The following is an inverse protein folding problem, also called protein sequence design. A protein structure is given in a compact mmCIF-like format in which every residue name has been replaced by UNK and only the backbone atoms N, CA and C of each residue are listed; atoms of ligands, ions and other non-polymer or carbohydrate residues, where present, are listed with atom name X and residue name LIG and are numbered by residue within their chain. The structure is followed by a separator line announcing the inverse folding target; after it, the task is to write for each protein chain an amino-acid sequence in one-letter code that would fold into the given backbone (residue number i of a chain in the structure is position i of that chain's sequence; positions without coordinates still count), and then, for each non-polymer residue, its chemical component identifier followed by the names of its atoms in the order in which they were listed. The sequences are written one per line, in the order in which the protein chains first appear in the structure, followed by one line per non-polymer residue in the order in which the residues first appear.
data_IF_565441751315
#
_entry.id   IF_565441751315
#
_cell.length_a   1.000
_cell.length_b   1.000
_cell.length_c   1.000
_cell.angle_alpha   90.00
_cell.angle_beta   90.00
_cell.angle_gamma   90.00
#
_symmetry.space_group_name_H-M   'P 1'
#
loop_
_entity.id
_entity.type
_entity.pdbx_description
1 polymer ?
#
# COMPACT_ATOMS: atom_id res chain seq x y z
N UNK A 1 35.67 56.41 -11.40
CA UNK A 1 35.77 54.52 -11.14
C UNK A 1 34.57 54.16 -10.53
N UNK A 2 33.59 53.40 -10.76
CA UNK A 2 32.28 52.82 -10.47
C UNK A 2 32.22 51.70 -9.76
N UNK A 3 32.50 51.30 -8.94
CA UNK A 3 32.29 50.42 -8.41
C UNK A 3 30.96 49.91 -8.00
N UNK A 4 30.54 48.12 -8.88
CA UNK A 4 29.37 48.15 -9.02
C UNK A 4 29.79 46.54 -8.11
N UNK A 5 28.95 46.65 -7.57
CA UNK A 5 28.79 45.92 -6.25
C UNK A 5 27.73 44.50 -6.85
N UNK A 6 28.64 43.28 -6.74
CA UNK A 6 27.31 42.43 -7.47
C UNK A 6 26.77 41.17 -6.01
N UNK A 7 25.77 41.64 -6.06
CA UNK A 7 24.76 40.69 -5.22
C UNK A 7 24.24 39.21 -5.32
N UNK A 8 25.42 38.61 -4.83
CA UNK A 8 24.91 37.16 -4.66
C UNK A 8 23.58 36.85 -4.21
N UNK A 9 22.29 36.35 -4.51
CA UNK A 9 21.51 35.82 -4.38
C UNK A 9 21.67 34.01 -4.42
N UNK A 10 21.89 33.53 -2.54
CA UNK A 10 22.07 32.25 -2.61
C UNK A 10 20.60 31.98 -2.70
N UNK A 11 20.02 31.12 -3.40
CA UNK A 11 18.80 30.39 -3.45
C UNK A 11 19.11 29.14 -2.01
N UNK A 12 18.61 29.23 -1.61
CA UNK A 12 18.41 28.04 -0.01
C UNK A 12 17.32 26.88 -1.08
N UNK A 13 18.01 26.16 -1.85
CA UNK A 13 16.76 24.92 -2.04
C UNK A 13 16.40 24.31 -0.81
N UNK A 14 15.36 24.57 -0.29
CA UNK A 14 14.44 24.25 0.99
C UNK A 14 14.04 22.87 -0.26
N UNK A 15 14.21 21.79 0.23
CA UNK A 15 13.52 20.52 -0.05
C UNK A 15 12.10 20.05 0.63
N UNK A 16 11.36 20.98 -0.24
CA UNK A 16 9.93 20.92 -0.01
C UNK A 16 9.19 19.53 -0.03
N UNK A 17 8.89 18.95 0.56
CA UNK A 17 7.95 17.91 0.40
C UNK A 17 7.05 17.88 -0.74
N UNK A 18 7.54 16.87 -1.59
CA UNK A 18 6.62 17.28 -2.86
C UNK A 18 4.91 17.47 -2.58
N UNK A 19 4.55 18.91 -3.30
CA UNK A 19 3.59 18.67 -2.97
C UNK A 19 2.57 17.75 -3.44
N UNK A 20 1.43 17.16 -2.40
CA UNK A 20 0.07 16.87 -3.28
C UNK A 20 -0.40 17.35 -4.17
N UNK A 21 -0.75 16.71 -5.21
CA UNK A 21 -1.78 17.20 -6.16
C UNK A 21 -0.68 17.70 -7.58
N UNK A 22 -0.85 16.25 -8.19
CA UNK A 22 -1.67 16.86 -9.67
C UNK A 22 -1.87 15.09 -11.02
N UNK A 23 -3.17 14.68 -10.10
CA UNK A 23 -3.23 13.54 -10.43
C UNK A 23 -3.18 12.24 -9.84
N UNK A 24 -2.48 12.57 -8.71
CA UNK A 24 -2.15 11.43 -7.76
C UNK A 24 -3.25 11.42 -6.42
N UNK A 25 -4.00 12.63 -6.22
CA UNK A 25 -4.70 12.57 -5.06
C UNK A 25 -5.82 11.26 -4.71
N UNK A 26 -5.74 10.71 -3.72
CA UNK A 26 -6.71 10.00 -3.57
C UNK A 26 -7.99 10.42 -3.42
N UNK A 27 -8.83 8.99 -3.97
CA UNK A 27 -10.42 9.62 -4.95
C UNK A 27 -11.17 8.44 -3.95
N UNK A 28 -12.01 8.47 -4.64
CA UNK A 28 -13.02 7.36 -4.02
C UNK A 28 -13.35 6.97 -2.86
N UNK A 29 -13.90 5.78 -2.26
CA UNK A 29 -14.25 5.87 -1.16
C UNK A 29 -13.02 5.43 -0.14
N UNK A 30 -11.70 5.19 -0.48
CA UNK A 30 -10.81 5.81 0.60
C UNK A 30 -10.97 7.52 1.26
N UNK A 31 -11.26 8.34 0.05
CA UNK A 31 -11.16 9.81 0.74
C UNK A 31 -13.03 10.29 0.65
N UNK A 32 -14.00 9.86 0.42
CA UNK A 32 -15.61 9.72 0.52
C UNK A 32 -16.07 8.72 1.07
N UNK A 33 -15.90 8.74 2.80
CA UNK A 33 -16.80 7.99 3.06
C UNK A 33 -16.93 8.63 4.58
N UNK A 34 -18.33 8.10 5.25
CA UNK A 34 -18.53 8.70 6.36
C UNK A 34 -17.75 9.19 7.75
N UNK A 35 -16.40 8.20 7.47
CA UNK A 35 -15.60 8.62 8.57
C UNK A 35 -14.17 9.36 8.34
N UNK A 36 -14.46 10.18 7.59
CA UNK A 36 -13.42 10.81 6.46
C UNK A 36 -12.27 10.13 5.85
N UNK A 37 -11.22 11.26 4.75
CA UNK A 37 -10.42 10.36 4.18
C UNK A 37 -9.26 9.72 5.10
N UNK A 38 -8.38 8.88 4.26
CA UNK A 38 -7.90 7.72 4.44
C UNK A 38 -6.35 9.09 4.79
N UNK A 39 -5.83 9.57 6.01
CA UNK A 39 -4.88 10.04 6.24
C UNK A 39 -3.17 9.64 6.57
N UNK A 40 -3.68 7.82 7.10
CA UNK A 40 -2.22 7.20 7.32
C UNK A 40 -1.95 7.99 8.37
N UNK A 41 -0.31 7.72 8.60
CA UNK A 41 0.38 8.51 9.89
C UNK A 41 0.05 9.73 9.67
N UNK A 42 -0.32 10.74 8.68
CA UNK A 42 -0.26 11.77 8.55
C UNK A 42 -1.30 12.76 9.91
N UNK A 43 -0.86 12.92 10.74
CA UNK A 43 -2.25 13.48 11.80
C UNK A 43 -1.40 14.04 12.89
N UNK A 44 -2.43 14.79 13.73
CA UNK A 44 -2.00 15.61 15.24
C UNK A 44 -0.88 14.53 15.86
N UNK A 45 0.39 14.82 16.46
CA UNK A 45 1.19 13.95 17.18
C UNK A 45 1.99 12.68 16.25
N UNK A 46 2.06 12.96 14.71
CA UNK A 46 2.66 12.12 14.30
C UNK A 46 4.44 12.26 14.11
N UNK A 47 4.71 10.68 13.95
CA UNK A 47 5.90 10.35 14.01
C UNK A 47 6.70 9.91 13.00
N UNK A 48 7.96 10.35 12.73
CA UNK A 48 8.37 9.97 11.12
C UNK A 48 9.68 9.41 11.52
N UNK A 49 9.83 8.61 11.39
CA UNK A 49 10.71 7.66 11.21
C UNK A 49 11.29 6.84 9.83
N UNK A 50 12.41 6.92 9.45
CA UNK A 50 13.19 5.82 8.35
C UNK A 50 13.37 4.37 8.91
N UNK A 51 13.40 3.59 7.99
CA UNK A 51 13.42 2.30 8.18
C UNK A 51 14.38 1.76 7.39
N UNK A 52 15.15 0.84 7.31
CA UNK A 52 16.42 0.29 6.52
C UNK A 52 16.12 -1.40 6.61
N UNK A 53 16.21 -2.02 8.12
CA UNK A 53 15.95 -3.66 8.24
C UNK A 53 14.72 -3.78 8.93
N UNK A 54 14.66 -5.33 8.82
CA UNK A 54 13.11 -5.91 9.20
C UNK A 54 12.88 -5.16 10.15
N UNK A 55 13.29 -5.45 11.42
CA UNK A 55 13.27 -5.15 12.86
C UNK A 55 13.13 -3.66 13.19
N UNK A 56 13.60 -2.85 12.21
CA UNK A 56 12.76 -1.44 12.25
C UNK A 56 11.85 -1.57 11.90
N UNK A 57 11.56 -2.04 10.56
CA UNK A 57 10.18 -1.89 9.89
C UNK A 57 9.46 -2.37 10.86
N UNK A 58 9.37 -3.89 11.21
CA UNK A 58 8.34 -4.46 12.21
C UNK A 58 7.96 -3.53 13.28
N UNK A 59 8.55 -3.18 14.09
CA UNK A 59 8.80 -1.77 15.09
C UNK A 59 8.03 -0.51 14.79
N UNK A 60 8.10 -0.14 13.89
CA UNK A 60 7.19 0.82 13.14
C UNK A 60 6.38 0.81 12.84
N UNK A 61 5.53 -0.17 12.30
CA UNK A 61 4.44 -0.38 12.27
C UNK A 61 3.45 -0.92 12.97
N UNK A 62 4.05 -0.98 14.48
CA UNK A 62 3.13 -2.19 14.98
C UNK A 62 2.23 -0.83 15.65
N UNK A 63 1.35 -1.19 16.35
CA UNK A 63 0.51 -0.36 17.46
C UNK A 63 -0.50 0.56 16.78
N UNK A 64 -1.21 1.51 17.45
CA UNK A 64 -1.99 2.62 16.39
C UNK A 64 -1.48 4.19 16.65
N UNK A 65 -0.21 3.74 17.14
CA UNK A 65 0.25 5.61 17.16
C UNK A 65 0.74 6.29 15.89
N UNK A 66 0.28 7.36 15.22
CA UNK A 66 0.24 8.13 13.86
C UNK A 66 1.54 7.83 13.71
N UNK A 67 2.40 7.34 12.35
CA UNK A 67 3.28 7.00 12.04
C UNK A 67 3.68 7.15 10.49
N UNK A 68 4.43 8.17 10.28
CA UNK A 68 4.74 8.16 8.83
C UNK A 68 6.32 7.51 8.44
N UNK A 69 6.04 6.43 7.85
CA UNK A 69 7.53 4.99 7.41
C UNK A 69 7.67 5.21 6.52
N UNK A 70 9.25 5.85 6.15
CA UNK A 70 9.72 5.95 4.81
C UNK A 70 10.97 4.51 4.94
N UNK A 71 10.57 3.97 3.61
CA UNK A 71 11.40 2.59 3.63
C UNK A 71 12.27 2.62 2.77
N UNK A 72 13.60 1.82 2.76
CA UNK A 72 14.13 1.76 1.66
C UNK A 72 15.24 0.52 2.34
N UNK A 73 15.28 -0.37 0.97
CA UNK A 73 15.81 -1.37 1.06
C UNK A 73 15.04 -2.83 0.47
N UNK A 74 15.42 -3.90 0.93
CA UNK A 74 14.59 -5.19 0.95
C UNK A 74 14.09 -5.74 2.40
N UNK A 75 12.78 -5.76 2.26
CA UNK A 75 12.89 -6.73 3.37
C UNK A 75 11.81 -7.98 3.13
N UNK A 76 12.76 -8.78 3.30
CA UNK A 76 12.21 -10.22 3.81
C UNK A 76 11.80 -10.49 5.12
N UNK A 77 10.61 -10.75 4.63
CA UNK A 77 9.32 -11.00 5.93
C UNK A 77 9.53 -13.26 6.21
N UNK A 78 9.94 -13.44 7.10
CA UNK A 78 9.86 -15.08 7.61
C UNK A 78 8.54 -15.33 7.70
N UNK A 79 7.74 -13.92 8.75
CA UNK A 79 6.47 -14.56 9.10
C UNK A 79 5.54 -13.26 8.85
N UNK A 80 4.35 -13.14 8.68
CA UNK A 80 3.61 -12.23 7.63
C UNK A 80 3.60 -11.18 8.67
N UNK A 81 3.83 -10.07 8.49
CA UNK A 81 3.54 -8.76 9.51
C UNK A 81 2.00 -7.94 9.84
N UNK A 82 1.66 -7.58 10.71
CA UNK A 82 0.54 -6.92 10.81
C UNK A 82 0.48 -5.37 10.98
N UNK A 83 0.20 -4.55 9.80
CA UNK A 83 0.54 -3.43 9.98
C UNK A 83 -0.84 -2.79 10.67
N UNK A 84 -0.45 -1.65 11.97
CA UNK A 84 -1.51 -1.55 12.33
C UNK A 84 -2.13 0.17 12.35
N UNK A 85 -2.85 0.36 12.71
CA UNK A 85 -3.52 1.64 12.39
C UNK A 85 -3.10 3.11 12.41
N UNK A 86 -3.37 4.14 11.91
CA UNK A 86 -2.98 5.54 11.28
C UNK A 86 -0.98 5.22 10.77
N UNK A 87 -0.97 4.66 10.02
CA UNK A 87 0.59 4.14 9.07
C UNK A 87 0.51 4.84 7.74
N UNK A 88 1.18 5.52 7.45
CA UNK A 88 1.70 5.33 6.31
C UNK A 88 2.97 4.99 5.69
N UNK A 89 3.13 4.00 5.06
CA UNK A 89 3.99 3.24 4.45
C UNK A 89 4.57 3.87 3.47
N UNK A 90 5.74 4.19 3.01
CA UNK A 90 6.02 4.80 1.92
C UNK A 90 7.76 4.54 1.88
N UNK A 91 7.87 3.63 0.55
CA UNK A 91 9.33 3.10 0.20
C UNK A 91 9.54 4.53 -0.78
N UNK A 92 10.99 4.29 -0.71
CA UNK A 92 11.96 5.57 -1.06
C UNK A 92 12.44 5.00 -2.21
N UNK A 93 12.59 5.84 -3.31
CA UNK A 93 13.04 5.80 -4.80
C UNK A 93 12.30 4.38 -5.09
N UNK A 94 13.15 3.74 -6.07
CA UNK A 94 13.07 2.68 -6.76
C UNK A 94 13.30 1.33 -6.40
N UNK A 95 14.03 1.20 -4.76
CA UNK A 95 14.52 0.05 -4.47
C UNK A 95 14.01 -0.08 -3.26
N UNK A 96 12.69 -0.04 -2.43
CA UNK A 96 11.80 -0.35 -1.12
C UNK A 96 11.28 -1.68 -1.84
N UNK A 97 11.19 -2.51 -1.28
CA UNK A 97 11.03 -4.49 -2.04
C UNK A 97 10.21 -4.76 -0.71
N UNK A 98 9.21 -5.61 -0.97
CA UNK A 98 8.94 -6.51 0.29
C UNK A 98 9.07 -8.24 -0.57
N UNK A 99 9.21 -9.04 -0.02
CA UNK A 99 9.71 -10.41 0.14
C UNK A 99 9.39 -11.44 0.92
N UNK A 100 9.09 -12.53 0.11
CA UNK A 100 8.84 -13.61 1.76
C UNK A 100 7.24 -13.89 1.96
N UNK A 101 6.78 -13.09 3.11
CA UNK A 101 5.53 -13.53 3.40
C UNK A 101 4.11 -12.17 3.25
N UNK A 102 4.46 -11.22 2.65
CA UNK A 102 4.11 -10.32 2.39
C UNK A 102 3.50 -9.08 3.34
N UNK A 103 2.23 -8.85 3.42
CA UNK A 103 1.77 -7.91 4.68
C UNK A 103 -0.02 -8.17 4.72
N UNK A 104 0.01 -7.73 6.01
CA UNK A 104 -1.44 -7.99 6.25
C UNK A 104 -2.25 -6.58 7.24
N UNK A 105 -2.88 -5.79 6.66
CA UNK A 105 -3.16 -5.16 7.43
C UNK A 105 -5.16 -5.93 7.76
N UNK A 106 -4.58 -5.69 9.25
CA UNK A 106 -5.96 -6.25 10.02
C UNK A 106 -6.62 -6.07 10.95
N UNK A 107 -7.68 -6.03 11.44
CA UNK A 107 -8.58 -4.77 12.19
C UNK A 107 -7.95 -3.55 12.78
N UNK A 108 -7.58 -3.20 11.36
CA UNK A 108 -6.57 -2.08 11.25
C UNK A 108 -7.38 -0.63 10.30
N UNK A 109 -7.35 0.32 10.59
CA UNK A 109 -7.87 1.67 9.66
C UNK A 109 -6.77 2.83 9.77
N UNK A 110 -7.28 3.67 8.85
CA UNK A 110 -6.15 4.91 8.62
C UNK A 110 -5.19 4.22 7.47
N UNK A 111 -4.79 3.46 7.14
CA UNK A 111 -3.38 3.16 6.35
C UNK A 111 -3.08 3.66 5.14
N UNK A 112 -2.25 3.84 4.80
CA UNK A 112 -1.55 3.79 3.52
C UNK A 112 -0.31 2.93 3.31
N UNK A 113 -0.17 2.43 2.03
CA UNK A 113 0.94 1.82 1.61
C UNK A 113 1.33 1.96 0.19
N UNK A 114 2.36 2.93 -0.23
CA UNK A 114 3.02 3.07 -1.19
C UNK A 114 4.22 3.08 -2.12
N UNK A 115 4.54 3.18 -3.14
CA UNK A 115 5.82 3.24 -3.91
C UNK A 115 6.56 1.84 -3.37
N UNK A 116 6.20 0.42 -3.14
CA UNK A 116 6.34 -0.55 -2.78
C UNK A 116 6.89 -1.57 -4.09
N UNK A 117 7.77 -2.28 -4.41
CA UNK A 117 7.55 -3.54 -4.78
C UNK A 117 7.53 -4.42 -3.96
N UNK A 118 6.31 -5.97 -4.32
CA UNK A 118 6.05 -6.54 -3.77
C UNK A 118 6.35 -7.82 -4.56
N UNK A 119 6.90 -8.72 -4.39
CA UNK A 119 7.51 -9.73 -5.02
C UNK A 119 7.83 -11.13 -4.48
N UNK A 120 7.00 -12.44 -5.43
CA UNK A 120 7.66 -13.48 -4.78
C UNK A 120 7.15 -13.99 -3.34
N UNK A 121 5.91 -13.53 -3.02
CA UNK A 121 5.36 -14.03 -1.89
C UNK A 121 4.59 -15.61 -1.92
N UNK A 122 4.99 -16.16 -1.13
CA UNK A 122 4.53 -17.48 -1.09
C UNK A 122 3.84 -17.85 0.06
N UNK A 123 2.46 -18.57 -0.16
CA UNK A 123 1.24 -18.97 1.05
C UNK A 123 0.94 -17.60 1.44
N UNK A 124 1.09 -16.95 0.72
CA UNK A 124 -0.09 -16.11 1.23
C UNK A 124 -0.07 -14.68 -0.18
N UNK A 125 -1.29 -13.46 0.54
CA UNK A 125 -1.48 -12.49 -0.58
C UNK A 125 0.02 -11.93 -0.65
N UNK A 126 -0.12 -10.78 -1.53
CA UNK A 126 0.98 -9.88 -1.30
C UNK A 126 0.60 -8.36 -0.38
N UNK A 127 -0.53 -8.16 -0.21
CA UNK A 127 -1.21 -7.38 0.54
C UNK A 127 -2.57 -8.01 1.05
N UNK A 128 -2.87 -8.61 2.10
CA UNK A 128 -4.38 -9.28 2.93
C UNK A 128 -4.88 -7.81 3.64
N UNK A 129 -6.50 -7.26 3.03
CA UNK A 129 -6.87 -6.13 4.03
C UNK A 129 -8.27 -7.04 4.45
N UNK A 130 -8.05 -7.07 5.93
CA UNK A 130 -9.12 -8.34 6.24
C UNK A 130 -9.46 -7.32 7.23
N UNK A 131 -11.34 -7.35 7.73
CA UNK A 131 -11.63 -6.26 8.46
C UNK A 131 -11.36 -5.27 8.96
N UNK A 132 -10.69 -4.75 7.83
CA UNK A 132 -10.18 -3.12 7.66
C UNK A 132 -10.79 -1.91 7.17
N UNK A 133 -10.58 -0.61 7.43
CA UNK A 133 -11.41 0.38 7.09
C UNK A 133 -10.25 1.66 6.05
N UNK A 134 -10.68 2.28 5.60
CA UNK A 134 -10.09 3.25 5.29
C UNK A 134 -8.40 2.91 5.25
N UNK A 135 -8.29 2.74 3.72
CA UNK A 135 -6.96 2.12 3.49
C UNK A 135 -6.93 2.27 2.10
N UNK A 136 -5.77 2.62 1.92
CA UNK A 136 -5.11 3.61 0.51
C UNK A 136 -3.74 2.85 -0.30
N UNK A 137 -4.30 1.58 -0.97
CA UNK A 137 -3.11 1.20 -1.57
C UNK A 137 -2.33 1.66 -2.94
N UNK A 138 -1.24 1.95 -2.79
CA UNK A 138 -1.17 3.58 -4.42
C UNK A 138 0.31 3.61 -5.02
N UNK A 139 0.24 3.42 -5.99
CA UNK A 139 1.77 3.25 -6.79
C UNK A 139 2.61 1.97 -6.56
N UNK A 140 2.13 0.86 -5.82
CA UNK A 140 3.26 0.09 -5.80
C UNK A 140 3.05 -1.04 -7.18
N UNK A 141 4.14 -1.82 -6.94
CA UNK A 141 4.69 -2.70 -8.17
C UNK A 141 4.28 -4.34 -7.49
N UNK A 142 3.17 -4.93 -8.06
CA UNK A 142 3.21 -6.23 -7.85
C UNK A 142 3.45 -7.37 -8.68
N UNK A 143 4.02 -8.55 -8.51
CA UNK A 143 4.61 -9.16 -9.64
C UNK A 143 4.86 -10.76 -8.71
N UNK A 144 4.53 -11.69 -9.21
CA UNK A 144 5.38 -13.37 -8.90
C UNK A 144 6.42 -13.73 -9.19
N UNK A 145 6.74 -13.12 -9.90
CA UNK A 145 8.14 -13.13 -10.84
C UNK A 145 8.31 -14.65 -11.54
N UNK A 146 7.50 -15.48 -11.50
CA UNK A 146 7.92 -16.78 -12.00
C UNK A 146 6.36 -17.14 -13.22
N UNK A 147 5.80 -16.19 -13.90
CA UNK A 147 4.42 -16.53 -14.51
C UNK A 147 4.58 -16.62 -16.15
N UNK A 148 4.34 -17.35 -16.91
CA UNK A 148 3.09 -18.59 -16.28
C UNK A 148 3.97 -19.83 -15.69
N UNK A 149 4.78 -20.31 -15.75
CA UNK A 149 5.32 -21.14 -15.55
C UNK A 149 5.05 -21.91 -13.95
N UNK A 150 5.06 -20.84 -12.84
CA UNK A 150 4.71 -21.73 -11.73
C UNK A 150 3.23 -21.97 -11.60
N UNK A 151 2.29 -21.80 -13.11
CA UNK A 151 0.69 -22.63 -12.64
C UNK A 151 0.08 -21.70 -11.39
N UNK A 152 -1.69 -21.71 -11.76
CA UNK A 152 -2.10 -20.78 -10.71
C UNK A 152 -2.39 -20.19 -9.17
N UNK A 153 -1.91 -22.31 -9.06
CA UNK A 153 -2.11 -22.14 -7.65
C UNK A 153 -0.82 -22.14 -6.60
N UNK A 154 0.71 -21.59 -7.13
CA UNK A 154 1.60 -21.78 -7.02
C UNK A 154 1.74 -20.63 -6.04
N UNK A 155 1.48 -19.49 -6.29
CA UNK A 155 0.76 -17.88 -5.38
C UNK A 155 -0.78 -17.85 -5.14
N UNK A 156 -1.04 -17.18 -4.34
CA UNK A 156 -2.10 -16.36 -3.68
C UNK A 156 -2.64 -15.05 -4.42
N UNK A 157 -3.16 -14.67 -3.85
CA UNK A 157 -3.88 -13.39 -4.61
C UNK A 157 -2.71 -11.97 -4.40
N UNK A 158 -2.31 -10.94 -5.01
CA UNK A 158 -1.10 -9.86 -5.09
C UNK A 158 -1.84 -8.64 -4.02
N UNK A 159 -3.29 -8.82 -4.01
CA UNK A 159 -3.60 -7.88 -3.09
C UNK A 159 -5.19 -7.82 -3.12
N UNK A 160 -5.52 -8.51 -1.75
CA UNK A 160 -6.96 -9.43 -1.19
C UNK A 160 -7.87 -8.36 -0.48
N UNK A 161 -9.06 -7.98 -0.42
CA UNK A 161 -9.72 -7.19 0.38
C UNK A 161 -10.78 -7.93 0.47
N UNK A 162 -10.94 -8.16 1.83
CA UNK A 162 -12.08 -9.31 2.81
C UNK A 162 -12.88 -9.26 3.75
N UNK A 163 -13.76 -9.80 4.27
CA UNK A 163 -14.52 -9.68 5.35
C UNK A 163 -14.44 -8.51 6.08
N UNK A 164 -15.95 -7.72 5.86
CA UNK A 164 -16.29 -6.17 5.86
C UNK A 164 -14.83 -5.41 6.25
N UNK A 165 -13.84 -5.64 5.32
CA UNK A 165 -13.58 -4.51 4.68
C UNK A 165 -13.83 -3.22 3.94
N UNK A 166 -13.75 -2.43 4.13
CA UNK A 166 -14.33 -1.28 3.62
C UNK A 166 -13.76 0.57 3.45
N UNK A 167 -14.08 1.11 2.84
CA UNK A 167 -13.50 2.53 2.11
C UNK A 167 -12.08 2.36 2.18
N UNK A 168 -12.06 1.67 1.04
CA UNK A 168 -10.61 1.41 0.18
C UNK A 168 -10.34 1.74 -1.06
N UNK A 169 -9.43 2.42 -1.20
CA UNK A 169 -8.95 2.74 -2.39
C UNK A 169 -7.71 2.09 -3.21
N UNK A 170 -7.43 1.79 -4.05
CA UNK A 170 -6.43 0.93 -5.24
C UNK A 170 -6.15 1.29 -5.98
N UNK A 171 -5.11 2.42 -6.21
CA UNK A 171 -4.75 3.11 -7.54
C UNK A 171 -2.97 2.96 -7.85
N UNK A 172 -2.83 3.06 -8.84
CA UNK A 172 -1.89 3.72 -9.73
C UNK A 172 -0.86 2.39 -9.69
N UNK A 173 -1.24 1.09 -9.14
CA UNK A 173 -0.65 0.03 -9.12
C UNK A 173 -0.22 -0.51 -10.18
N UNK A 174 1.07 -1.16 -10.63
CA UNK A 174 1.58 -2.19 -11.31
C UNK A 174 1.33 -3.54 -11.11
N UNK A 175 0.00 -4.30 -11.25
CA UNK A 175 -0.06 -5.50 -11.03
C UNK A 175 0.50 -6.77 -12.29
N UNK A 176 1.09 -7.40 -12.12
CA UNK A 176 1.78 -8.50 -13.73
C UNK A 176 2.51 -9.50 -13.36
N UNK A 177 2.45 -10.22 -14.06
CA UNK A 177 2.98 -11.88 -14.12
C UNK A 177 2.26 -12.59 -12.87
N UNK A 178 1.44 -12.75 -13.32
CA UNK A 178 0.59 -13.34 -12.09
C UNK A 178 -0.75 -14.22 -12.14
N UNK A 179 -1.69 -15.30 -11.81
CA UNK A 179 -2.39 -15.81 -11.89
C UNK A 179 -3.63 -15.10 -11.45
N UNK A 180 -3.69 -14.71 -10.24
CA UNK A 180 -5.04 -14.02 -9.35
C UNK A 180 -4.40 -12.84 -8.40
N UNK A 181 -4.69 -11.33 -9.52
CA UNK A 181 -3.99 -10.29 -8.97
C UNK A 181 -4.88 -9.91 -7.76
N UNK A 182 -6.48 -9.60 -7.44
CA UNK A 182 -6.50 -9.16 -6.72
C UNK A 182 -8.29 -10.02 -6.84
N UNK A 183 -8.83 -10.01 -5.26
CA UNK A 183 -9.95 -10.50 -4.81
C UNK A 183 -10.87 -9.49 -4.37
N UNK A 184 -12.14 -9.34 -4.31
CA UNK A 184 -12.95 -8.45 -3.16
C UNK A 184 -13.97 -8.92 -3.16
N UNK A 185 -14.26 -9.88 -1.48
CA UNK A 185 -14.64 -11.00 -1.17
C UNK A 185 -14.02 -11.88 -0.87
N UNK A 186 -14.29 -13.18 -0.24
CA UNK A 186 -13.60 -14.21 -0.65
C UNK A 186 -13.85 -15.68 -0.51
N UNK A 187 -15.65 -15.60 0.05
CA UNK A 187 -16.72 -17.03 0.20
C UNK A 187 -17.84 -16.32 0.64
N UNK A 188 -18.84 -16.90 -0.03
CA UNK A 188 -20.27 -16.88 0.59
C UNK A 188 -20.47 -17.20 1.98
N UNK A 189 -19.97 -17.66 2.81
CA UNK A 189 -20.21 -18.18 4.13
C UNK A 189 -19.59 -16.93 4.98
N UNK A 190 -19.19 -15.21 4.88
CA UNK A 190 -18.57 -14.39 4.73
C UNK A 190 -20.07 -13.53 4.53
N UNK A 191 -21.15 -13.69 3.21
CA UNK A 191 -21.68 -12.55 3.21
C UNK A 191 -22.58 -12.21 3.94
N UNK A 192 -22.76 -12.47 4.98
CA UNK A 192 -23.89 -11.55 6.49
C UNK A 192 -22.45 -10.58 7.06
N UNK A 193 -21.39 -10.70 6.64
CA UNK A 193 -20.44 -9.74 7.66
C UNK A 193 -19.39 -9.06 6.37
N UNK A 194 -19.69 -8.93 4.85
CA UNK A 194 -19.41 -8.33 4.25
C UNK A 194 -20.23 -7.75 3.56
N UNK A 195 -21.96 -7.55 3.78
CA UNK A 195 -23.04 -7.40 3.28
C UNK A 195 -23.27 -5.79 4.07
N UNK A 196 -23.36 -4.78 3.12
CA UNK A 196 -23.11 -3.65 3.42
C UNK A 196 -21.35 -2.75 3.28
N UNK A 197 -20.41 -3.70 3.40
CA UNK A 197 -19.29 -3.27 3.57
C UNK A 197 -18.62 -3.63 2.01
N UNK A 198 -17.18 -3.45 1.83
CA UNK A 198 -16.05 -4.02 0.80
C UNK A 198 -16.59 -2.83 -0.63
N UNK A 199 -17.09 -1.13 0.28
CA UNK A 199 -16.40 -0.19 -0.54
C UNK A 199 -15.64 -0.18 -0.85
N UNK A 200 -15.01 -0.52 -2.23
CA UNK A 200 -13.82 -0.33 -2.99
C UNK A 200 -13.85 0.24 -4.11
N UNK A 201 -12.54 0.97 -4.55
CA UNK A 201 -12.40 1.47 -5.21
C UNK A 201 -11.44 1.54 -6.14
N UNK A 202 -11.29 1.10 -7.65
CA UNK A 202 -10.02 0.51 -8.15
C UNK A 202 -10.02 1.80 -9.70
N UNK A 203 -8.87 2.72 -9.82
CA UNK A 203 -8.76 3.50 -10.28
C UNK A 203 -6.86 3.08 -11.07
N UNK A 204 -6.94 3.70 -12.58
CA UNK A 204 -5.57 3.61 -12.60
C UNK A 204 -4.50 2.89 -12.61
N UNK A 205 -4.76 1.44 -12.29
CA UNK A 205 -3.99 0.57 -11.98
C UNK A 205 -4.08 -0.10 -13.41
N UNK A 206 -2.63 -0.33 -13.71
CA UNK A 206 -2.38 -1.28 -14.70
C UNK A 206 -2.38 -2.47 -14.82
N UNK A 207 -2.56 -3.73 -15.67
CA UNK A 207 -2.71 -4.96 -15.43
C UNK A 207 -1.82 -5.90 -16.74
N UNK A 208 -0.88 -6.65 -16.20
CA UNK A 208 -0.12 -7.10 -17.21
C UNK A 208 0.49 -8.24 -17.32
N UNK A 209 0.03 -9.35 -18.22
CA UNK A 209 0.29 -10.60 -18.30
C UNK A 209 -0.28 -11.69 -16.80
N UNK A 210 -1.83 -11.16 -16.87
CA UNK A 210 -2.62 -11.70 -15.60
C UNK A 210 -3.83 -12.91 -16.47
N UNK A 211 -3.74 -14.09 -15.42
CA UNK A 211 -4.35 -15.16 -15.48
C UNK A 211 -6.02 -14.62 -15.22
N UNK A 212 -5.92 -13.91 -14.03
CA UNK A 212 -7.50 -13.67 -13.61
C UNK A 212 -7.28 -12.48 -13.30
N UNK A 213 -7.30 -11.42 -13.69
CA UNK A 213 -7.11 -10.09 -12.67
C UNK A 213 -8.31 -9.80 -11.73
N UNK A 214 -9.59 -10.06 -11.82
CA UNK A 214 -10.44 -10.10 -10.91
C UNK A 214 -10.93 -11.54 -10.58
N UNK A 215 -11.32 -12.14 -9.20
CA UNK A 215 -11.91 -12.74 -8.71
C UNK A 215 -13.32 -12.22 -8.14
N UNK A 216 -14.70 -12.84 -8.40
CA UNK A 216 -15.35 -12.98 -7.61
C UNK A 216 -15.78 -13.92 -6.81
N UNK A 217 -16.41 -14.17 -5.70
CA UNK A 217 -16.58 -15.46 -4.92
C UNK A 217 -17.89 -15.91 -6.32
N UNK A 218 -17.58 -17.36 -6.03
CA UNK A 218 -18.67 -18.15 -6.78
C UNK A 218 -20.02 -18.40 -5.68
#
# INVERSE_FOLDING_TARGET
MKLSILSFFTFALAASAAPAGTGFDLVGFGKDNPVGPTTGGDQKGSKTVTVSTVPEFLAAINGTSPTIIYAKGTFNFTSRPRIGSNKSLIGMGSGAWITGKGLTILNATNVIVRNFGIRGIVDNDGITIQNSQRVWIDHNEFTSGNFPAAGPDAFDGQCDIVRASDWITVSWNYFHDHWKSSLVGNDDKFRDIDFGHLHVTYHHNYWKNEGRSFRSPK
#
